data_IF_562557504159
#
_entry.id   IF_562557504159
#
_cell.length_a   1.000
_cell.length_b   1.000
_cell.length_c   1.000
_cell.angle_alpha   90.00
_cell.angle_beta   90.00
_cell.angle_gamma   90.00
#
_symmetry.space_group_name_H-M   'P 1'
#
loop_
_entity.id
_entity.type
_entity.pdbx_description
1 polymer ?
#
# COMPACT_ATOMS: atom_id res chain seq x y z
N UNK A 1 -4.98 5.19 -7.97
CA UNK A 1 -4.05 4.46 -9.39
C UNK A 1 -3.90 3.09 -9.00
N UNK A 2 -3.42 2.45 -8.06
CA UNK A 2 -3.46 0.59 -7.48
C UNK A 2 -4.72 0.69 -7.78
N UNK A 3 -6.06 0.81 -7.57
CA UNK A 3 -7.31 -0.06 -8.61
C UNK A 3 -7.43 0.00 -9.55
N UNK A 4 -7.36 0.93 -10.24
CA UNK A 4 -7.23 0.93 -11.89
C UNK A 4 -5.99 -0.10 -12.69
N UNK A 5 -4.60 -0.20 -11.84
CA UNK A 5 -3.67 -0.82 -12.05
C UNK A 5 -4.55 -2.74 -11.97
N UNK A 6 -4.85 -2.70 -10.54
CA UNK A 6 -5.40 -3.75 -10.34
C UNK A 6 -6.71 -4.21 -11.46
N UNK A 7 -8.02 -3.23 -11.50
CA UNK A 7 -8.73 -3.72 -12.25
C UNK A 7 -8.23 -4.41 -13.55
N UNK A 8 -7.17 -3.76 -14.27
CA UNK A 8 -6.78 -3.38 -15.48
C UNK A 8 -6.01 -4.42 -15.91
N UNK A 9 -5.03 -4.79 -15.02
CA UNK A 9 -4.44 -5.93 -14.83
C UNK A 9 -5.38 -7.29 -14.57
N UNK A 10 -6.15 -7.20 -13.81
CA UNK A 10 -6.74 -8.62 -14.40
C UNK A 10 -7.80 -8.89 -15.47
N UNK A 11 -8.45 -7.41 -16.01
CA UNK A 11 -9.25 -7.83 -17.39
C UNK A 11 -8.18 -7.43 -18.12
N UNK A 12 -6.98 -7.16 -18.31
CA UNK A 12 -6.33 -7.73 -19.50
C UNK A 12 -5.47 -9.13 -19.24
N UNK A 13 -5.49 -9.50 -18.23
CA UNK A 13 -5.24 -11.45 -17.96
C UNK A 13 -5.92 -11.56 -18.75
N UNK A 14 -7.30 -11.55 -17.84
CA UNK A 14 -8.38 -11.96 -18.17
C UNK A 14 -8.90 -11.92 -19.73
N UNK A 15 -8.53 -11.22 -20.80
CA UNK A 15 -8.91 -10.59 -22.03
C UNK A 15 -7.56 -11.56 -22.43
N UNK A 16 -6.42 -11.34 -22.14
CA UNK A 16 -5.13 -12.40 -22.99
C UNK A 16 -5.48 -13.49 -23.49
N UNK A 17 -6.74 -14.44 -22.97
CA UNK A 17 -6.94 -15.78 -23.16
C UNK A 17 -5.14 -16.90 -22.48
N UNK A 18 -4.39 -16.42 -22.20
CA UNK A 18 -3.24 -16.92 -21.64
C UNK A 18 -3.14 -18.47 -21.11
N UNK A 19 -3.78 -17.92 -20.71
CA UNK A 19 -3.94 -19.71 -19.72
C UNK A 19 -4.83 -20.68 -20.18
N UNK A 20 -4.42 -21.25 -21.18
CA UNK A 20 -4.84 -22.83 -21.85
C UNK A 20 -4.19 -23.60 -20.99
N UNK A 21 -4.58 -24.81 -20.47
CA UNK A 21 -3.48 -25.63 -19.78
C UNK A 21 -3.10 -25.49 -18.34
N UNK A 22 -3.46 -24.41 -17.45
CA UNK A 22 -3.09 -24.60 -15.78
C UNK A 22 -4.62 -24.52 -15.64
N UNK A 23 -4.42 -25.89 -14.82
CA UNK A 23 -5.96 -26.31 -13.65
C UNK A 23 -6.63 -24.65 -13.08
N UNK A 24 -7.73 -24.93 -13.31
CA UNK A 24 -8.54 -23.72 -12.93
C UNK A 24 -8.68 -23.46 -12.01
N UNK A 25 -8.71 -24.61 -10.84
CA UNK A 25 -7.98 -24.17 -9.61
C UNK A 25 -6.71 -23.96 -9.14
N UNK A 26 -5.39 -23.80 -9.85
CA UNK A 26 -4.22 -23.40 -9.58
C UNK A 26 -4.43 -21.91 -10.16
N UNK A 27 -5.32 -21.88 -11.13
CA UNK A 27 -5.16 -20.23 -11.60
C UNK A 27 -6.04 -19.18 -10.53
N UNK A 28 -7.31 -19.81 -9.86
CA UNK A 28 -8.34 -19.10 -9.02
C UNK A 28 -7.10 -19.19 -7.70
N UNK A 29 -6.63 -20.39 -7.38
CA UNK A 29 -5.74 -20.32 -6.77
C UNK A 29 -4.29 -19.36 -6.18
N UNK A 30 -4.38 -19.06 -7.62
CA UNK A 30 -3.18 -17.71 -7.62
C UNK A 30 -3.72 -15.97 -8.08
N UNK A 31 -4.91 -16.14 -8.25
CA UNK A 31 -5.89 -15.22 -8.02
C UNK A 31 -6.28 -15.15 -6.33
N UNK A 32 -6.98 -16.12 -5.94
CA UNK A 32 -7.00 -16.14 -4.72
C UNK A 32 -5.74 -16.12 -3.80
N UNK A 33 -4.67 -16.83 -3.98
CA UNK A 33 -3.75 -16.71 -3.51
C UNK A 33 -2.93 -15.08 -3.13
N UNK A 34 -3.91 -14.17 -3.73
CA UNK A 34 -3.85 -12.37 -3.46
C UNK A 34 -4.09 -12.48 -2.20
N UNK A 35 -4.34 -13.41 -0.64
CA UNK A 35 -4.79 -13.35 0.48
C UNK A 35 -3.71 -13.71 1.33
N UNK A 36 -2.64 -14.36 0.75
CA UNK A 36 -1.95 -15.10 1.25
C UNK A 36 -1.97 -16.41 1.67
N UNK A 37 -2.59 -17.36 0.74
CA UNK A 37 -3.55 -18.29 0.83
C UNK A 37 -2.19 -19.46 2.01
N UNK A 38 -2.21 -20.75 2.63
CA UNK A 38 -3.60 -20.88 2.93
C UNK A 38 -3.59 -21.79 4.47
N UNK A 39 -4.61 -21.21 5.02
CA UNK A 39 -4.84 -21.63 6.71
C UNK A 39 -6.00 -22.49 6.01
N UNK A 40 -5.07 -24.37 6.75
CA UNK A 40 -5.91 -25.30 6.47
C UNK A 40 -7.11 -25.55 7.19
N UNK A 41 -8.00 -24.27 7.80
CA UNK A 41 -9.18 -24.50 8.58
C UNK A 41 -10.75 -24.48 8.00
N UNK A 42 -11.28 -25.68 7.50
CA UNK A 42 -12.56 -25.77 7.09
C UNK A 42 -13.44 -24.57 7.29
N UNK A 43 -13.50 -23.90 8.03
CA UNK A 43 -14.03 -22.63 8.39
C UNK A 43 -13.89 -21.48 7.55
N UNK A 44 -12.54 -21.23 6.43
CA UNK A 44 -12.56 -19.89 5.41
C UNK A 44 -12.70 -20.70 3.87
N UNK A 45 -13.15 -21.66 3.96
CA UNK A 45 -13.19 -22.32 2.15
C UNK A 45 -14.87 -21.49 1.61
N UNK A 46 -15.34 -21.26 2.41
CA UNK A 46 -16.41 -20.13 1.61
C UNK A 46 -16.68 -18.85 1.65
N UNK A 47 -15.18 -18.68 1.42
CA UNK A 47 -14.83 -16.74 1.41
C UNK A 47 -14.94 -16.46 -0.09
N UNK A 48 -15.99 -16.05 -0.44
CA UNK A 48 -15.98 -15.23 -2.01
C UNK A 48 -14.75 -14.08 -2.56
N UNK A 49 -13.91 -14.36 -2.91
CA UNK A 49 -12.97 -13.56 -4.01
C UNK A 49 -13.54 -11.43 -3.94
N UNK A 50 -12.59 -10.84 -3.09
CA UNK A 50 -11.84 -9.37 -3.75
C UNK A 50 -11.94 -8.41 -2.36
N UNK A 51 -10.22 -8.70 -1.85
CA UNK A 51 -10.09 -8.11 -0.76
C UNK A 51 -8.73 -7.63 -0.32
N UNK A 52 -7.64 -7.73 -0.93
CA UNK A 52 -6.41 -7.03 -0.94
C UNK A 52 -6.16 -5.76 -1.43
N UNK A 53 -6.79 -5.54 -2.43
CA UNK A 53 -7.38 -3.76 -2.84
C UNK A 53 -7.85 -3.41 -1.66
N UNK A 54 -9.06 -3.82 -0.65
CA UNK A 54 -9.70 -3.37 0.32
C UNK A 54 -8.52 -2.77 1.56
N UNK A 55 -7.71 -3.20 1.79
CA UNK A 55 -6.72 -2.68 2.78
C UNK A 55 -5.84 -1.57 2.18
N UNK A 56 -5.45 -1.80 1.25
CA UNK A 56 -4.45 -0.58 0.43
C UNK A 56 -5.98 0.28 -0.06
N UNK A 57 -7.25 0.09 0.14
CA UNK A 57 -8.26 1.11 -0.47
C UNK A 57 -8.54 1.92 1.21
N UNK A 58 -8.84 1.19 2.39
CA UNK A 58 -8.99 1.71 3.67
C UNK A 58 -7.87 2.19 3.92
N UNK A 59 -6.31 2.31 3.90
CA UNK A 59 -5.22 3.09 4.76
C UNK A 59 -5.74 3.92 3.65
N UNK A 60 -6.05 4.30 2.67
CA UNK A 60 -6.03 5.67 1.38
C UNK A 60 -7.13 6.58 1.62
N UNK A 61 -8.68 5.29 2.14
CA UNK A 61 -9.58 6.54 2.39
C UNK A 61 -9.68 6.88 3.55
N UNK A 62 -8.27 6.20 4.31
CA UNK A 62 -8.73 6.44 5.78
C UNK A 62 -10.16 5.79 6.31
N UNK A 63 -10.72 4.52 6.26
CA UNK A 63 -11.94 3.72 6.90
C UNK A 63 -11.51 2.57 7.51
N UNK A 64 -12.10 2.06 8.05
CA UNK A 64 -11.77 0.02 8.32
C UNK A 64 -11.48 -0.57 7.22
N UNK A 65 -10.58 -1.54 7.62
CA UNK A 65 -11.03 -2.48 6.82
C UNK A 65 -12.03 -3.24 6.82
N UNK A 66 -12.57 -3.84 5.61
CA UNK A 66 -13.70 -5.03 5.55
C UNK A 66 -13.58 -6.08 6.30
N UNK A 67 -12.47 -6.49 7.40
CA UNK A 67 -11.45 -7.72 7.59
C UNK A 67 -11.53 -6.99 9.44
N UNK A 68 -11.78 -5.87 9.65
CA UNK A 68 -11.81 -5.12 11.00
C UNK A 68 -12.76 -5.87 11.83
N UNK A 69 -12.90 -6.94 11.73
CA UNK A 69 -13.88 -7.85 12.80
C UNK A 69 -13.15 -8.72 13.66
N UNK A 70 -14.11 -8.71 14.77
CA UNK A 70 -13.62 -9.36 16.05
C UNK A 70 -13.14 -11.22 15.62
N UNK A 71 -13.91 -11.79 14.59
CA UNK A 71 -13.36 -13.29 14.13
C UNK A 71 -12.26 -13.20 13.35
N UNK A 72 -11.82 -12.34 12.51
CA UNK A 72 -10.91 -12.19 11.92
C UNK A 72 -9.59 -11.27 12.30
N UNK A 73 -9.58 -10.68 13.49
CA UNK A 73 -8.84 -10.36 14.74
C UNK A 73 -8.30 -11.53 15.44
N UNK A 74 -9.69 -12.34 15.77
CA UNK A 74 -9.32 -13.52 16.88
C UNK A 74 -8.37 -14.15 15.88
N UNK A 75 -8.87 -14.81 15.05
CA UNK A 75 -8.41 -16.12 14.43
C UNK A 75 -6.95 -15.59 13.79
N UNK A 76 -6.08 -14.75 13.47
CA UNK A 76 -5.07 -13.77 13.11
C UNK A 76 -4.26 -13.29 14.15
N UNK A 77 -4.91 -13.87 15.64
CA UNK A 77 -3.80 -12.59 16.59
C UNK A 77 -2.94 -13.93 17.02
N UNK A 78 -1.72 -13.82 17.22
CA UNK A 78 -0.63 -14.29 17.54
C UNK A 78 -0.54 -15.33 18.59
N UNK A 79 -1.34 -14.88 19.69
CA UNK A 79 -1.90 -15.88 20.96
C UNK A 79 -2.75 -16.94 20.28
N UNK A 80 -3.76 -16.70 19.46
CA UNK A 80 -4.22 -18.26 18.87
C UNK A 80 -3.51 -18.85 17.96
N UNK A 81 -2.90 -18.36 17.00
CA UNK A 81 -1.59 -19.35 16.47
C UNK A 81 -0.80 -19.71 17.01
N UNK A 82 -0.54 -19.87 18.29
CA UNK A 82 0.19 -20.43 19.77
C UNK A 82 -0.71 -21.78 19.87
N UNK A 83 -1.49 -22.22 19.73
CA UNK A 83 -2.67 -23.04 20.03
C UNK A 83 -2.77 -23.91 19.02
N UNK A 84 -2.61 -23.64 17.75
CA UNK A 84 -3.06 -24.21 16.40
C UNK A 84 -1.98 -25.03 16.00
N UNK A 85 -1.93 -26.33 15.28
CA UNK A 85 -1.04 -26.89 14.88
C UNK A 85 -0.27 -26.27 13.40
N UNK A 86 0.06 -25.02 13.25
CA UNK A 86 0.74 -24.60 12.08
C UNK A 86 1.87 -24.15 12.12
N UNK A 87 2.25 -24.76 11.21
CA UNK A 87 3.70 -24.64 10.68
C UNK A 87 4.25 -23.09 10.25
N UNK A 88 5.60 -22.86 10.72
CA UNK A 88 5.92 -21.87 10.87
C UNK A 88 6.29 -20.85 10.02
N UNK A 89 6.57 -21.39 9.04
CA UNK A 89 5.22 -20.31 7.35
C UNK A 89 3.86 -19.81 7.88
N UNK A 90 3.52 -20.24 8.12
CA UNK A 90 1.95 -20.28 8.30
C UNK A 90 1.55 -19.32 9.33
N UNK A 91 2.31 -19.62 10.33
CA UNK A 91 1.82 -18.38 11.56
C UNK A 91 2.72 -16.91 11.41
N UNK A 92 3.65 -17.11 10.58
CA UNK A 92 4.31 -15.50 9.88
C UNK A 92 3.24 -15.07 9.07
N UNK A 93 2.48 -16.10 8.07
CA UNK A 93 1.58 -15.20 7.32
C UNK A 93 0.42 -15.06 8.16
N UNK A 94 0.02 -15.48 8.61
CA UNK A 94 -0.84 -15.23 9.75
C UNK A 94 -1.05 -13.86 10.80
N UNK A 95 0.07 -13.72 11.36
CA UNK A 95 0.44 -12.70 11.86
C UNK A 95 0.72 -11.26 10.96
N UNK A 96 1.41 -11.64 9.97
CA UNK A 96 1.04 -10.52 9.31
C UNK A 96 -0.04 -10.31 8.68
N UNK A 97 -1.05 -10.82 8.14
CA UNK A 97 -2.15 -10.57 8.02
C UNK A 97 -2.87 -9.86 8.92
N UNK A 98 -2.81 -10.14 10.36
CA UNK A 98 -3.14 -9.39 11.73
C UNK A 98 -2.75 -8.18 11.49
N UNK A 99 -0.90 -7.86 11.73
CA UNK A 99 -0.99 -6.65 11.15
C UNK A 99 -1.64 -5.86 10.13
N UNK A 100 -1.47 -6.31 8.96
CA UNK A 100 -1.91 -5.45 7.66
C UNK A 100 -3.80 -5.20 7.89
N UNK A 101 -4.51 -5.93 8.69
CA UNK A 101 -6.01 -6.06 8.88
C UNK A 101 -5.47 -4.72 9.93
N UNK A 102 -5.05 -4.62 10.55
CA UNK A 102 -4.90 -3.27 11.37
C UNK A 102 -4.61 -1.92 11.70
N UNK A 103 -3.26 -2.06 10.23
CA UNK A 103 -3.12 -0.84 9.57
C UNK A 103 -4.10 0.49 9.47
N UNK A 104 -5.13 0.26 8.12
CA UNK A 104 -5.98 1.21 8.21
C UNK A 104 -6.36 1.21 9.63
N UNK A 105 -6.62 1.03 11.01
CA UNK A 105 -7.48 1.15 11.99
C UNK A 105 -6.67 2.31 12.52
N UNK A 106 -5.21 1.76 12.32
CA UNK A 106 -4.01 2.48 12.86
C UNK A 106 -3.65 3.74 12.50
N UNK A 107 -3.95 4.24 10.99
CA UNK A 107 -4.28 5.33 10.26
C UNK A 107 -5.15 5.89 10.62
N UNK A 108 -6.51 5.34 10.53
CA UNK A 108 -7.81 6.39 11.22
C UNK A 108 -7.36 6.96 12.79
N UNK A 109 -6.54 6.08 13.48
CA UNK A 109 -6.25 6.57 15.00
C UNK A 109 -5.45 7.31 15.12
N UNK A 110 -4.29 7.58 13.99
CA UNK A 110 -2.90 8.46 13.85
C UNK A 110 -3.91 9.70 13.76
N UNK A 111 -5.18 9.73 12.44
CA UNK A 111 -5.54 10.76 12.06
C UNK A 111 -6.73 11.22 13.04
N UNK A 112 -7.59 10.71 13.80
CA UNK A 112 -8.50 11.31 14.81
C UNK A 112 -7.49 11.95 15.91
N UNK A 113 -6.72 11.36 16.52
CA UNK A 113 -5.58 11.95 17.03
C UNK A 113 -4.72 13.55 16.45
N UNK A 114 -4.54 13.51 15.39
CA UNK A 114 -4.21 14.85 14.87
C UNK A 114 -5.56 15.61 14.86
N UNK A 115 -6.72 15.53 14.63
CA UNK A 115 -7.81 16.20 14.06
C UNK A 115 -7.91 16.63 15.77
N UNK A 116 -8.14 15.75 17.05
CA UNK A 116 -8.39 16.03 18.04
C UNK A 116 -7.04 16.07 18.94
N UNK A 117 -6.19 16.95 19.00
CA UNK A 117 -4.61 16.96 18.94
C UNK A 117 -4.72 17.70 20.76
N UNK A 118 -6.12 17.59 21.21
CA UNK A 118 -5.64 17.79 23.01
C UNK A 118 -6.87 16.62 23.66
N UNK A 119 -7.05 15.70 22.97
CA UNK A 119 -7.82 14.39 23.02
C UNK A 119 -6.65 13.18 23.29
N UNK A 120 -6.40 13.39 25.22
CA UNK A 120 -5.17 12.17 25.24
C UNK A 120 -5.87 10.97 25.20
N UNK A 121 -7.29 10.53 24.84
CA UNK A 121 -7.69 9.57 24.76
C UNK A 121 -6.97 9.11 23.55
N UNK A 122 -7.32 9.70 22.40
CA UNK A 122 -7.44 9.30 20.98
C UNK A 122 -5.66 9.32 20.86
N UNK A 123 -5.01 9.99 21.00
CA UNK A 123 -3.29 9.70 21.20
C UNK A 123 -3.24 8.83 21.46
N UNK A 124 -3.22 8.16 23.41
CA UNK A 124 -3.10 6.98 23.57
C UNK A 124 -3.52 5.80 22.99
N UNK A 125 -4.44 6.11 22.18
CA UNK A 125 -5.12 4.89 21.70
C UNK A 125 -4.05 4.34 20.25
N UNK A 126 -4.18 5.71 19.74
CA UNK A 126 -2.98 5.52 18.37
C UNK A 126 -1.44 4.96 18.39
N UNK A 127 -0.72 5.69 19.91
CA UNK A 127 0.40 5.37 20.49
C UNK A 127 0.36 3.99 20.65
N UNK A 128 -0.42 3.35 21.12
CA UNK A 128 -0.73 1.91 21.80
C UNK A 128 -0.85 0.79 20.93
N UNK A 129 -1.64 1.49 19.87
CA UNK A 129 -1.84 0.58 18.37
C UNK A 129 -0.29 0.27 18.04
N UNK A 130 -0.04 1.45 17.51
CA UNK A 130 0.85 1.66 16.85
C UNK A 130 2.17 0.92 17.77
N UNK A 131 2.71 0.44 18.80
CA UNK A 131 3.46 -0.07 19.64
C UNK A 131 3.37 -1.72 19.58
N UNK A 132 1.83 -1.94 19.41
CA UNK A 132 1.54 -3.44 19.45
C UNK A 132 1.58 -3.97 17.92
N UNK A 133 1.74 -2.96 16.74
CA UNK A 133 1.56 -3.66 15.59
C UNK A 133 3.35 -3.76 15.76
N UNK A 134 3.82 -2.34 16.26
CA UNK A 134 5.38 -2.64 15.33
C UNK A 134 6.19 -3.89 16.54
N UNK A 135 5.57 -4.42 17.70
CA UNK A 135 6.20 -4.81 18.54
C UNK A 135 6.08 -6.57 17.20
N UNK A 136 4.70 -6.60 17.24
CA UNK A 136 4.38 -7.70 16.51
C UNK A 136 4.91 -8.00 15.25
N UNK A 137 5.77 -6.92 14.26
CA UNK A 137 5.94 -6.91 12.99
C UNK A 137 7.54 -7.11 12.93
N UNK A 138 7.93 -6.62 14.91
CA UNK A 138 9.58 -7.17 14.32
C UNK A 138 9.76 -8.58 15.07
N UNK A 139 9.16 -9.89 15.10
CA UNK A 139 9.25 -10.89 15.50
C UNK A 139 10.21 -10.99 14.45
N UNK A 140 11.24 -12.19 14.69
CA UNK A 140 12.65 -12.09 13.95
C UNK A 140 12.63 -13.15 12.72
N UNK A 141 10.84 -14.03 13.57
CA UNK A 141 10.53 -15.02 12.54
C UNK A 141 10.03 -14.44 11.27
N UNK A 142 9.79 -13.20 11.22
CA UNK A 142 9.85 -12.50 10.25
C UNK A 142 10.71 -12.53 8.62
N UNK A 143 11.95 -11.65 9.19
CA UNK A 143 13.28 -11.66 9.03
C UNK A 143 13.90 -12.71 8.38
N UNK A 144 14.02 -13.37 9.34
CA UNK A 144 14.66 -14.89 8.99
C UNK A 144 13.39 -15.78 8.02
N UNK A 145 12.18 -15.88 7.87
CA UNK A 145 11.19 -16.34 7.22
C UNK A 145 11.61 -16.04 5.52
N UNK A 146 11.83 -14.57 5.33
CA UNK A 146 12.10 -13.60 4.15
C UNK A 146 13.21 -14.22 3.18
N UNK A 147 14.70 -13.96 4.48
CA UNK A 147 15.40 -13.90 3.97
C UNK A 147 15.85 -15.50 3.73
N UNK A 148 15.36 -16.75 3.83
CA UNK A 148 15.36 -17.85 3.05
C UNK A 148 14.76 -18.08 2.33
N UNK A 149 13.97 -16.72 1.46
CA UNK A 149 13.06 -17.21 0.17
C UNK A 149 13.40 -15.90 -1.02
N UNK A 150 14.44 -15.49 -0.37
CA UNK A 150 15.04 -14.41 -1.15
C UNK A 150 16.64 -14.96 -2.46
N UNK A 151 16.69 -14.71 -3.56
CA UNK A 151 17.55 -15.26 -4.00
C UNK A 151 18.05 -13.72 -5.05
N UNK A 152 19.34 -13.79 -4.82
CA UNK A 152 20.02 -12.23 -5.16
C UNK A 152 20.57 -12.82 -6.83
N UNK A 153 20.05 -11.37 -7.58
CA UNK A 153 20.48 -11.50 -8.75
C UNK A 153 21.51 -10.25 -9.15
N UNK A 154 23.14 -11.26 -8.96
CA UNK A 154 24.05 -10.05 -9.12
C UNK A 154 24.51 -9.79 -10.77
N UNK A 155 24.06 -9.74 -11.60
CA UNK A 155 23.50 -9.38 -13.13
C UNK A 155 22.89 -8.16 -13.11
N UNK A 156 22.03 -7.60 -12.37
CA UNK A 156 21.32 -6.84 -12.61
C UNK A 156 21.37 -6.19 -11.50
N UNK A 157 22.50 -4.62 -12.23
CA UNK A 157 22.29 -3.75 -11.82
C UNK A 157 21.72 -2.29 -12.68
N UNK A 158 21.73 -0.99 -11.74
CA UNK A 158 21.41 0.03 -12.47
C UNK A 158 22.22 1.08 -12.18
N UNK A 159 23.16 2.24 -12.82
CA UNK A 159 24.05 3.00 -12.49
C UNK A 159 23.23 3.84 -11.89
N UNK A 160 22.48 4.12 -12.13
CA UNK A 160 22.08 5.39 -11.12
C UNK A 160 21.75 5.56 -9.71
N UNK A 161 21.90 4.09 -9.07
CA UNK A 161 21.36 3.06 -8.25
C UNK A 161 22.66 2.38 -7.44
N UNK A 162 23.68 2.25 -7.91
CA UNK A 162 24.01 0.89 -7.39
C UNK A 162 25.28 1.30 -6.54
N UNK A 163 25.28 2.33 -6.15
CA UNK A 163 25.62 2.44 -4.73
C UNK A 163 24.53 2.22 -3.67
N UNK A 164 23.55 2.10 -3.95
CA UNK A 164 22.31 2.04 -2.90
C UNK A 164 21.36 0.43 -3.29
N UNK A 165 21.60 0.28 -3.91
CA UNK A 165 20.98 -0.71 -4.64
C UNK A 165 21.76 -1.84 -5.62
N UNK A 166 22.65 -2.16 -4.70
CA UNK A 166 24.09 -3.00 -5.89
C UNK A 166 23.24 -4.21 -6.97
N UNK A 167 22.04 -4.76 -6.21
CA UNK A 167 21.96 -5.84 -7.02
C UNK A 167 20.44 -6.37 -6.58
N UNK A 168 19.91 -6.47 -7.85
CA UNK A 168 18.36 -7.02 -7.49
C UNK A 168 17.90 -8.07 -7.32
N UNK A 169 17.09 -8.37 -6.43
CA UNK A 169 16.86 -9.98 -6.11
C UNK A 169 15.40 -10.61 -6.68
N UNK A 170 15.56 -11.61 -6.52
CA UNK A 170 13.88 -12.51 -7.27
C UNK A 170 13.71 -13.56 -6.33
N UNK A 171 12.41 -14.55 -6.30
CA UNK A 171 11.90 -15.07 -5.97
C UNK A 171 11.97 -16.70 -6.23
N UNK A 172 11.79 -17.60 -5.52
CA UNK A 172 11.43 -19.02 -6.25
C UNK A 172 10.11 -19.19 -6.37
N UNK A 173 9.15 -18.53 -6.04
CA UNK A 173 7.92 -18.44 -6.36
C UNK A 173 6.93 -17.41 -6.13
N UNK A 174 5.99 -17.44 -7.24
CA UNK A 174 4.94 -15.76 -7.15
C UNK A 174 4.83 -15.93 -5.70
N UNK A 175 4.63 -16.76 -4.72
CA UNK A 175 3.78 -16.61 -3.32
C UNK A 175 4.99 -16.17 -2.30
N UNK A 176 6.18 -16.77 -2.39
CA UNK A 176 7.21 -15.83 -1.45
C UNK A 176 7.42 -14.60 -2.15
N UNK A 177 7.29 -14.24 -3.71
CA UNK A 177 6.84 -13.05 -3.89
C UNK A 177 6.35 -11.67 -3.23
N UNK A 178 4.96 -12.59 -3.46
CA UNK A 178 3.79 -11.67 -2.87
C UNK A 178 4.37 -11.61 -1.09
N UNK A 179 4.30 -12.35 -0.43
CA UNK A 179 5.12 -12.67 0.87
C UNK A 179 6.16 -11.31 1.52
N UNK A 180 7.29 -11.55 0.51
CA UNK A 180 8.14 -10.72 0.77
C UNK A 180 8.30 -9.49 0.65
N UNK A 181 7.48 -9.20 -0.47
CA UNK A 181 6.96 -7.66 -1.22
C UNK A 181 5.83 -7.32 -0.09
N UNK A 182 5.13 -7.82 0.07
CA UNK A 182 3.82 -7.28 1.53
C UNK A 182 4.49 -6.67 2.93
N UNK A 183 5.83 -8.05 3.68
CA UNK A 183 6.66 -7.57 4.22
C UNK A 183 6.58 -6.10 4.39
N UNK A 184 7.77 -5.98 3.40
CA UNK A 184 8.30 -4.71 3.38
C UNK A 184 7.72 -3.20 3.26
N UNK A 185 6.38 -3.99 2.99
CA UNK A 185 5.00 -2.61 2.45
C UNK A 185 4.56 -2.39 3.55
N UNK A 186 4.38 -3.29 4.30
CA UNK A 186 3.80 -3.39 5.94
C UNK A 186 4.74 -2.61 6.60
N UNK A 187 6.29 -3.31 6.85
CA UNK A 187 7.12 -2.15 7.13
C UNK A 187 6.97 -0.78 7.46
N UNK A 188 7.10 -0.33 6.20
CA UNK A 188 7.13 0.89 4.94
C UNK A 188 5.40 1.74 5.70
N UNK A 189 4.28 1.03 5.73
CA UNK A 189 3.08 1.86 6.77
C UNK A 189 3.08 2.13 8.04
N UNK A 190 3.71 0.98 8.41
CA UNK A 190 3.97 0.96 10.19
C UNK A 190 4.97 2.16 10.39
N UNK A 191 6.18 2.34 9.84
CA UNK A 191 7.08 3.22 10.01
C UNK A 191 6.55 4.67 9.60
N UNK A 192 5.31 4.98 8.57
CA UNK A 192 5.00 5.94 8.16
C UNK A 192 4.35 6.75 9.25
N UNK A 193 3.23 5.65 9.91
CA UNK A 193 2.20 6.17 11.05
C UNK A 193 3.09 6.81 12.13
N UNK A 194 4.02 6.06 12.55
CA UNK A 194 5.12 5.89 13.62
C UNK A 194 5.73 7.41 13.27
N UNK A 195 6.26 7.70 12.20
CA UNK A 195 6.91 9.04 11.73
C UNK A 195 6.15 10.34 12.27
N UNK A 196 4.57 9.59 11.47
CA UNK A 196 3.69 11.13 11.71
C UNK A 196 3.15 11.24 13.56
N UNK A 197 3.58 9.92 14.30
CA UNK A 197 2.95 10.19 15.80
C UNK A 197 4.51 11.20 16.32
N UNK A 198 5.36 10.47 15.95
CA UNK A 198 6.79 11.17 16.63
C UNK A 198 7.01 12.65 16.33
N UNK A 199 6.19 13.59 14.79
CA UNK A 199 6.18 14.51 14.66
C UNK A 199 5.21 15.04 14.97
N UNK A 200 4.40 14.47 15.28
CA UNK A 200 2.71 15.35 15.97
C UNK A 200 2.29 15.59 17.74
N UNK A 201 3.20 14.37 18.01
CA UNK A 201 2.89 14.03 19.60
C UNK A 201 4.77 13.38 20.26
N UNK A 202 5.11 14.30 19.82
CA UNK A 202 6.90 13.76 20.45
C UNK A 202 7.01 13.42 21.61
N UNK A 203 6.20 14.06 22.60
CA UNK A 203 6.35 13.43 24.33
C UNK A 203 5.74 12.60 24.40
N UNK A 204 4.13 12.32 23.70
CA UNK A 204 3.51 10.90 23.81
C UNK A 204 4.33 10.17 23.59
N UNK A 205 4.80 9.84 22.43
CA UNK A 205 5.75 8.96 21.34
C UNK A 205 6.87 7.99 22.54
N UNK A 206 7.71 9.29 23.25
CA UNK A 206 8.85 9.00 23.94
C UNK A 206 8.02 8.13 24.95
N UNK A 207 7.24 8.92 26.26
CA UNK A 207 6.62 8.00 26.93
C UNK A 207 6.29 6.44 26.83
N UNK A 208 5.71 6.12 25.87
CA UNK A 208 5.18 4.83 25.29
C UNK A 208 6.17 3.64 25.05
N UNK A 209 7.13 3.98 24.49
CA UNK A 209 8.36 3.42 24.38
C UNK A 209 8.55 3.19 22.91
N UNK A 210 7.84 3.42 22.35
CA UNK A 210 7.66 3.55 20.69
C UNK A 210 9.64 3.23 20.30
N UNK A 211 9.74 2.95 19.30
CA UNK A 211 11.08 3.22 18.48
C UNK A 211 11.78 4.43 18.41
N UNK A 212 12.74 4.71 18.54
CA UNK A 212 13.38 6.01 18.48
C UNK A 212 13.24 6.56 16.71
N UNK A 213 12.94 7.71 16.70
CA UNK A 213 12.98 8.29 15.56
C UNK A 213 14.01 7.44 14.25
N UNK A 214 15.06 7.56 14.98
CA UNK A 214 16.62 6.57 14.02
C UNK A 214 16.04 5.59 13.79
N UNK A 215 15.26 4.85 14.38
CA UNK A 215 15.04 3.28 13.99
C UNK A 215 14.04 3.15 12.87
N UNK A 216 12.97 3.91 13.34
CA UNK A 216 12.27 3.94 12.41
C UNK A 216 12.44 4.30 10.98
N UNK A 217 13.01 5.03 10.79
CA UNK A 217 13.72 5.78 9.28
C UNK A 217 14.57 5.17 8.90
N UNK A 218 15.68 3.36 9.90
CA UNK A 218 16.36 2.94 9.52
C UNK A 218 15.45 1.50 9.12
N UNK A 219 14.34 1.43 9.70
CA UNK A 219 13.51 0.37 9.09
C UNK A 219 12.69 0.54 7.89
N UNK A 220 12.47 2.01 7.77
CA UNK A 220 11.85 2.29 6.63
C UNK A 220 12.48 2.10 5.35
N UNK A 221 13.79 2.88 5.37
CA UNK A 221 14.68 2.68 4.72
C UNK A 221 15.08 1.32 3.77
N UNK A 222 15.38 0.87 4.81
CA UNK A 222 15.59 -0.52 4.79
C UNK A 222 14.66 -1.23 4.13
N UNK A 223 13.55 -1.05 4.13
CA UNK A 223 12.45 -1.87 3.39
C UNK A 223 12.04 -1.47 2.26
N UNK A 224 11.98 -0.20 1.99
CA UNK A 224 12.33 0.51 0.83
C UNK A 224 13.40 0.08 0.30
N UNK A 225 14.62 -0.19 0.69
CA UNK A 225 15.37 -0.27 -0.35
C UNK A 225 15.31 -1.94 -1.17
N UNK A 226 14.70 -2.89 0.01
CA UNK A 226 14.66 -3.94 -0.46
C UNK A 226 13.96 -4.07 -1.46
N UNK A 227 12.61 -3.12 -1.69
CA UNK A 227 11.30 -3.16 -2.66
C UNK A 227 11.85 -2.87 -4.04
N UNK A 228 13.20 -1.46 -3.86
CA UNK A 228 14.12 -1.21 -5.04
C UNK A 228 14.89 -2.25 -5.33
N UNK A 229 15.37 -3.41 -4.65
CA UNK A 229 15.93 -5.26 -5.04
C UNK A 229 14.72 -5.71 -5.88
N UNK A 230 14.16 -5.29 -5.17
CA UNK A 230 12.96 -6.42 -5.99
C UNK A 230 12.57 -5.63 -7.51
N UNK A 231 12.64 -4.85 -7.58
CA UNK A 231 12.05 -3.81 -9.20
C UNK A 231 12.92 -3.83 -9.89
N UNK A 232 14.76 -3.68 -9.43
CA UNK A 232 15.54 -4.51 -10.24
C UNK A 232 15.59 -6.00 -10.70
N UNK A 233 15.08 -6.66 -9.75
CA UNK A 233 15.13 -8.00 -10.10
C UNK A 233 14.28 -8.71 -11.23
N UNK A 234 13.27 -8.06 -11.08
CA UNK A 234 12.02 -8.08 -12.67
C UNK A 234 12.81 -8.11 -13.87
N UNK A 235 12.08 -9.57 -14.54
CA UNK A 235 12.35 -9.84 -15.69
C UNK A 235 12.22 -8.69 -16.73
N UNK A 236 13.12 -8.96 -17.64
CA UNK A 236 12.98 -7.56 -19.09
C UNK A 236 11.26 -7.52 -19.82
N UNK A 237 11.08 -8.93 -19.52
CA UNK A 237 9.29 -9.31 -20.00
C UNK A 237 8.67 -9.58 -18.68
N UNK A 238 8.64 -8.97 -17.55
CA UNK A 238 7.54 -9.36 -16.28
C UNK A 238 6.11 -9.89 -16.60
N UNK A 239 5.56 -10.66 -16.17
CA UNK A 239 4.45 -11.23 -16.46
C UNK A 239 3.32 -10.05 -15.38
N UNK A 240 2.10 -9.84 -16.57
CA UNK A 240 1.27 -8.65 -16.12
C UNK A 240 1.14 -9.17 -14.54
N UNK A 241 0.78 -10.28 -14.32
CA UNK A 241 0.49 -10.68 -12.49
C UNK A 241 1.59 -9.92 -11.94
N UNK A 242 2.66 -10.06 -12.15
CA UNK A 242 3.90 -10.07 -11.51
C UNK A 242 3.95 -8.43 -11.38
N UNK A 243 3.97 -7.67 -12.46
CA UNK A 243 3.57 -5.96 -12.64
C UNK A 243 2.65 -5.80 -11.49
N UNK A 244 1.72 -6.33 -11.77
CA UNK A 244 0.34 -5.64 -10.30
C UNK A 244 0.56 -6.48 -9.10
N UNK A 245 1.23 -7.34 -9.05
CA UNK A 245 1.85 -7.93 -7.27
C UNK A 245 2.98 -6.57 -7.22
N UNK A 246 3.95 -6.33 -7.84
CA UNK A 246 5.10 -5.58 -7.44
C UNK A 246 4.77 -3.91 -7.16
N UNK A 247 3.62 -3.55 -7.90
CA UNK A 247 3.58 -2.26 -8.29
C UNK A 247 3.11 -1.53 -6.82
N UNK A 248 2.29 -2.26 -6.24
CA UNK A 248 1.91 -1.36 -5.23
C UNK A 248 2.82 -1.71 -3.75
N UNK A 249 3.47 -2.09 -3.41
CA UNK A 249 4.50 -2.33 -2.95
C UNK A 249 5.67 -1.37 -3.34
N UNK A 250 5.85 -1.81 -4.28
CA UNK A 250 6.74 -0.50 -4.96
C UNK A 250 6.65 0.95 -4.73
N UNK A 251 5.40 1.60 -5.20
CA UNK A 251 4.97 2.78 -4.95
C UNK A 251 4.39 3.37 -3.66
N UNK A 252 4.24 2.03 -2.64
CA UNK A 252 4.40 2.62 -1.08
C UNK A 252 6.16 3.15 -0.91
N UNK A 253 6.65 2.50 -1.28
CA UNK A 253 8.24 2.92 -1.00
C UNK A 253 8.64 4.09 -1.52
N UNK A 254 8.22 4.61 -1.95
CA UNK A 254 8.74 5.80 -2.41
C UNK A 254 8.89 7.20 -1.44
N UNK A 255 7.24 6.73 -0.59
CA UNK A 255 7.26 6.90 1.07
C UNK A 255 8.59 6.96 1.97
N UNK A 256 9.11 5.96 1.59
CA UNK A 256 10.25 5.78 3.05
C UNK A 256 11.50 6.41 2.22
N UNK A 257 11.39 7.00 1.24
CA UNK A 257 12.49 7.99 0.84
C UNK A 257 11.83 9.32 0.93
N UNK A 258 10.73 9.60 0.83
CA UNK A 258 10.18 11.24 1.02
C UNK A 258 10.27 11.43 2.22
N UNK A 259 10.03 10.56 3.47
CA UNK A 259 10.13 10.63 5.10
C UNK A 259 11.60 10.94 5.25
N UNK A 260 12.70 10.05 4.95
CA UNK A 260 14.13 10.18 5.42
C UNK A 260 14.58 11.45 4.76
N UNK A 261 14.03 12.21 3.55
CA UNK A 261 14.34 13.53 3.51
C UNK A 261 13.66 14.62 4.13
N UNK A 262 12.84 14.03 4.45
CA UNK A 262 12.34 15.05 5.54
C UNK A 262 12.99 15.08 6.79
N UNK A 263 12.90 13.57 7.34
CA UNK A 263 13.82 13.52 8.74
C UNK A 263 14.92 13.95 8.59
N UNK A 264 15.75 14.35 7.57
CA UNK A 264 17.41 14.54 7.21
C UNK A 264 17.38 16.02 7.03
N UNK A 265 16.42 16.76 6.83
CA UNK A 265 16.10 17.76 6.85
C UNK A 265 15.76 18.71 8.14
N UNK A 266 14.86 18.04 8.77
CA UNK A 266 14.37 18.12 10.07
C UNK A 266 15.30 18.44 11.30
N UNK A 267 16.45 17.65 10.64
CA UNK A 267 17.98 17.26 11.52
C UNK A 267 18.99 18.44 11.32
N UNK A 268 18.61 19.00 10.27
CA UNK A 268 19.50 20.24 10.25
C UNK A 268 20.32 20.29 8.83
N UNK A 269 20.19 18.98 8.47
CA UNK A 269 21.28 18.36 7.37
C UNK A 269 20.50 19.37 6.31
N UNK A 270 21.50 20.22 5.58
CA UNK A 270 21.59 21.16 4.21
C UNK A 270 21.10 19.63 2.75
N UNK A 271 20.08 20.43 2.05
CA UNK A 271 19.45 19.96 0.57
C UNK A 271 20.81 18.96 -0.04
N UNK A 272 21.91 19.50 -0.01
CA UNK A 272 23.58 19.22 -0.70
C UNK A 272 24.03 17.69 0.48
N UNK A 273 23.43 17.66 1.32
CA UNK A 273 23.99 16.85 1.92
C UNK A 273 24.33 15.38 1.18
N UNK A 274 25.06 14.80 1.69
CA UNK A 274 24.95 13.27 0.41
C UNK A 274 24.25 12.39 0.89
N UNK A 275 23.28 12.38 2.06
CA UNK A 275 22.80 11.44 2.65
C UNK A 275 21.13 12.03 1.93
N UNK A 276 20.88 13.32 1.75
CA UNK A 276 19.92 13.97 1.60
C UNK A 276 19.58 13.87 -0.27
N UNK A 277 21.03 13.79 -0.72
CA UNK A 277 20.82 13.51 -2.66
C UNK A 277 20.65 12.05 -2.45
N UNK A 278 21.42 10.70 -1.60
CA UNK A 278 21.03 9.65 -1.94
C UNK A 278 19.67 9.22 -1.68
N UNK A 279 18.75 9.93 -0.80
CA UNK A 279 17.19 9.92 -0.86
C UNK A 279 16.54 10.27 -1.51
N UNK A 280 16.99 11.75 -1.74
CA UNK A 280 16.39 12.11 -3.36
C UNK A 280 16.79 11.35 -4.39
N UNK A 281 17.72 10.84 -4.81
CA UNK A 281 17.58 9.52 -6.29
C UNK A 281 17.32 8.67 -5.60
N UNK A 282 17.06 7.62 -4.89
CA UNK A 282 16.32 6.98 -4.44
C UNK A 282 14.74 6.96 -4.82
N UNK A 283 14.25 8.09 -3.86
CA UNK A 283 13.20 8.70 -4.00
C UNK A 283 12.89 8.61 -6.23
N UNK A 284 13.10 9.66 -6.96
CA UNK A 284 12.80 9.65 -7.75
C UNK A 284 13.35 7.80 -8.67
N UNK A 285 14.41 7.52 -8.63
CA UNK A 285 14.19 6.66 -9.25
C UNK A 285 13.18 5.45 -9.25
N UNK A 286 12.92 5.27 -7.78
CA UNK A 286 11.55 4.39 -7.23
C UNK A 286 10.12 5.02 -8.47
N UNK A 287 10.07 5.96 -8.60
CA UNK A 287 9.07 6.26 -9.04
C UNK A 287 8.68 6.05 -10.65
N UNK A 288 10.57 6.37 -11.06
CA UNK A 288 10.36 6.11 -12.34
C UNK A 288 9.95 4.60 -12.95
N UNK A 289 10.56 3.77 -12.13
CA UNK A 289 10.35 2.57 -11.57
C UNK A 289 9.25 1.86 -11.71
N UNK A 290 8.10 2.96 -11.05
CA UNK A 290 6.32 2.47 -11.11
C UNK A 290 5.95 3.47 -12.26
N UNK A 291 6.37 4.31 -12.97
CA UNK A 291 5.74 4.55 -13.92
C UNK A 291 6.26 3.98 -15.18
N UNK A 292 7.29 3.32 -15.23
CA UNK A 292 7.43 2.14 -16.20
C UNK A 292 6.64 0.85 -16.03
N UNK A 293 5.59 0.84 -14.77
CA UNK A 293 5.17 -0.41 -14.49
C UNK A 293 3.87 -0.08 -14.97
N UNK A 294 3.16 0.96 -14.83
CA UNK A 294 2.45 1.75 -14.96
C UNK A 294 2.16 1.74 -16.50
N UNK A 295 2.93 2.58 -17.59
CA UNK A 295 2.94 2.78 -19.10
C UNK A 295 3.05 1.30 -19.53
N UNK A 296 3.43 0.05 -18.65
CA UNK A 296 3.28 -1.30 -19.35
C UNK A 296 1.60 -1.63 -19.57
N UNK A 297 1.27 -1.48 -18.41
CA UNK A 297 -0.19 -1.51 -18.41
C UNK A 297 -0.93 -0.70 -18.60
N UNK A 298 -0.74 0.35 -19.52
CA UNK A 298 -1.43 1.65 -20.13
C UNK A 298 -2.23 2.23 -19.04
N UNK A 299 -1.50 2.75 -18.08
CA UNK A 299 -2.46 3.57 -16.77
C UNK A 299 -1.03 4.82 -17.23
N UNK A 300 -1.87 6.10 -16.69
CA UNK A 300 -0.94 7.10 -16.97
C UNK A 300 -0.46 6.93 -15.83
N UNK A 301 1.43 7.79 -16.19
CA UNK A 301 2.24 7.88 -15.24
C UNK A 301 1.76 8.54 -13.99
N UNK A 302 2.55 8.18 -12.54
CA UNK A 302 2.03 8.90 -11.37
C UNK A 302 3.17 10.55 -11.35
N UNK A 303 2.17 11.76 -11.22
CA UNK A 303 2.83 13.06 -10.74
C UNK A 303 3.25 12.94 -8.82
N UNK A 304 5.29 12.89 -8.98
CA UNK A 304 5.06 12.86 -7.36
C UNK A 304 4.89 13.91 -6.24
N UNK A 305 3.62 14.98 -6.94
CA UNK A 305 3.17 15.87 -5.87
C UNK A 305 2.28 14.78 -5.10
N UNK A 306 1.29 14.61 -6.19
CA UNK A 306 -0.15 13.93 -5.58
C UNK A 306 0.17 12.52 -5.21
N UNK A 307 1.72 11.84 -5.84
CA UNK A 307 1.70 10.49 -4.87
C UNK A 307 2.44 11.02 -3.19
N UNK A 308 3.37 11.63 -2.89
CA UNK A 308 3.68 12.20 -1.98
C UNK A 308 2.27 12.48 -0.87
N UNK A 309 1.31 13.44 -1.19
CA UNK A 309 0.15 13.50 -0.81
C UNK A 309 -0.61 12.26 -0.65
N UNK A 310 -0.85 11.62 -1.09
CA UNK A 310 -1.43 10.32 -1.02
C UNK A 310 -0.48 9.45 0.23
N UNK A 311 0.57 9.63 0.00
CA UNK A 311 1.22 8.25 1.14
C UNK A 311 1.34 9.29 2.38
N UNK A 312 1.53 10.42 2.89
CA UNK A 312 1.17 10.84 3.81
C UNK A 312 -0.01 10.57 4.48
N UNK A 313 -1.18 10.79 3.43
CA UNK A 313 -2.44 10.30 4.11
C UNK A 313 -2.50 8.94 4.16
N UNK A 314 -1.79 8.24 3.90
CA UNK A 314 -1.92 6.56 4.15
C UNK A 314 -0.94 6.54 5.41
N UNK A 315 -0.29 7.66 5.79
CA UNK A 315 0.59 7.22 7.25
C UNK A 315 -0.42 8.62 8.02
N UNK A 316 -1.55 8.37 8.31
CA UNK A 316 -2.30 8.80 9.47
C UNK A 316 -2.67 10.61 9.30
N UNK A 317 -1.70 10.85 8.08
CA UNK A 317 -2.52 12.78 8.08
C UNK A 317 -3.70 12.91 7.06
N UNK A 318 -4.02 13.91 7.61
CA UNK A 318 -5.46 14.69 7.00
C UNK A 318 -5.19 14.28 5.52
N UNK A 319 -6.44 13.38 5.12
CA UNK A 319 -6.62 13.32 3.98
C UNK A 319 -7.21 14.97 2.87
N UNK A 320 -6.29 14.63 1.71
CA UNK A 320 -6.22 15.40 0.55
C UNK A 320 -8.15 15.29 0.17
N UNK A 321 -8.60 16.90 -0.13
CA UNK A 321 -9.90 16.60 -0.94
C UNK A 321 -9.88 16.03 -1.85
N UNK A 322 -9.14 15.84 -2.66
CA UNK A 322 -9.24 15.29 -4.28
C UNK A 322 -9.37 13.73 -3.76
N UNK A 323 -9.16 13.10 -3.28
CA UNK A 323 -9.02 11.74 -2.41
C UNK A 323 -11.08 10.84 -2.31
N UNK A 324 -10.34 9.97 -2.93
CA UNK A 324 -12.31 9.45 -2.57
C UNK A 324 -12.60 9.12 -1.26
N UNK A 325 -13.75 8.86 -0.62
CA UNK A 325 -13.46 8.50 0.61
C UNK A 325 -14.22 7.21 0.71
N UNK A 326 -14.75 6.62 -0.37
CA UNK A 326 -15.41 5.24 -0.86
C UNK A 326 -15.09 5.20 -2.41
N UNK A 327 -14.60 3.95 -2.70
CA UNK A 327 -14.29 3.62 -4.19
C UNK A 327 -15.12 2.13 -4.37
N UNK A 328 -15.98 2.14 -4.91
CA UNK A 328 -16.88 0.78 -5.21
C UNK A 328 -16.66 0.97 -6.72
N UNK A 329 -17.04 -0.65 -7.04
CA UNK A 329 -17.18 -1.58 -8.62
C UNK A 329 -18.41 -1.42 -9.33
N UNK A 330 -19.03 -1.51 -9.97
CA UNK A 330 -20.23 -1.96 -9.89
C UNK A 330 -20.52 -2.28 -11.62
N UNK A 331 -21.70 -3.28 -12.08
CA UNK A 331 -21.43 -3.24 -13.54
C UNK A 331 -22.80 -1.92 -13.91
N UNK A 332 -22.48 -1.41 -14.97
CA UNK A 332 -23.62 -0.81 -15.70
C UNK A 332 -23.58 -1.37 -17.15
N UNK A 333 -24.42 -1.43 -17.98
CA UNK A 333 -24.63 -2.01 -18.96
C UNK A 333 -24.26 -2.98 -19.78
N UNK A 334 -23.97 -4.21 -18.78
CA UNK A 334 -22.58 -4.80 -18.82
C UNK A 334 -21.07 -4.52 -18.42
N UNK A 335 -20.90 -3.70 -18.45
CA UNK A 335 -19.59 -3.02 -18.60
C UNK A 335 -19.16 -2.56 -17.03
N UNK A 336 -17.55 -2.77 -16.81
CA UNK A 336 -17.13 -2.76 -15.25
C UNK A 336 -16.51 -1.41 -15.25
N UNK A 337 -17.76 -0.11 -14.25
CA UNK A 337 -17.19 0.53 -13.79
C UNK A 337 -16.87 0.65 -12.32
N UNK A 338 -16.15 1.88 -12.35
CA UNK A 338 -15.32 1.99 -11.30
C UNK A 338 -16.31 3.64 -10.25
N UNK A 339 -16.56 3.55 -9.37
CA UNK A 339 -17.78 4.68 -8.13
C UNK A 339 -16.86 5.51 -7.76
N UNK A 340 -16.64 6.96 -7.27
CA UNK A 340 -15.51 7.11 -6.49
C UNK A 340 -16.49 7.84 -6.11
N UNK A 341 -16.69 8.27 -4.55
CA UNK A 341 -17.71 8.94 -3.23
C UNK A 341 -16.99 9.77 -2.76
N UNK A 342 -16.98 11.09 -3.11
CA UNK A 342 -16.35 12.21 -2.57
C UNK A 342 -17.22 12.77 -0.97
N UNK A 343 -16.71 12.19 0.25
CA UNK A 343 -17.47 13.17 1.55
C UNK A 343 -17.57 14.73 1.33
N UNK A 344 -18.81 15.66 1.03
CA UNK A 344 -18.62 16.99 0.83
C UNK A 344 -17.67 17.60 1.34
N UNK A 345 -16.52 17.40 1.23
CA UNK A 345 -14.70 18.02 1.30
C UNK A 345 -14.88 19.01 -0.18
N UNK A 346 -15.48 18.19 -1.13
CA UNK A 346 -15.44 18.50 -2.40
C UNK A 346 -16.68 19.85 -2.97
N UNK A 347 -16.93 20.19 -2.32
CA UNK A 347 -18.15 21.20 -2.87
C UNK A 347 -17.42 22.93 -3.59
N UNK A 348 -17.17 22.10 -5.02
CA UNK A 348 -16.73 23.05 -5.92
C UNK A 348 -18.41 22.75 -6.75
N UNK A 349 -19.10 24.06 -6.68
CA UNK A 349 -20.52 24.15 -6.79
C UNK A 349 -20.44 23.55 -8.38
N UNK A 350 -20.21 23.24 -9.13
CA UNK A 350 -20.21 22.75 -10.92
C UNK A 350 -20.79 21.79 -11.18
N UNK A 351 -20.58 20.74 -10.56
CA UNK A 351 -20.74 19.38 -10.68
C UNK A 351 -21.49 18.58 -9.52
N UNK A 352 -22.71 19.42 -9.27
CA UNK A 352 -23.85 18.54 -8.52
C UNK A 352 -24.69 18.45 -9.69
N UNK A 353 -24.53 16.77 -10.13
CA UNK A 353 -25.94 15.80 -10.75
C UNK A 353 -26.81 15.59 -8.87
N UNK A 354 -27.86 16.34 -9.94
CA UNK A 354 -29.19 16.47 -9.04
C UNK A 354 -29.83 14.99 -8.13
N UNK A 355 -29.17 13.68 -7.72
CA UNK A 355 -29.97 12.89 -7.76
C UNK A 355 -29.97 12.41 -5.95
N UNK A 356 -31.34 13.16 -4.88
CA UNK A 356 -31.47 12.30 -3.87
C UNK A 356 -31.00 12.48 -2.68
N UNK A 357 -31.17 12.82 -1.95
CA UNK A 357 -30.23 12.55 -0.41
C UNK A 357 -29.56 11.97 -0.05
N UNK A 358 -28.23 12.30 -0.30
CA UNK A 358 -27.06 12.17 0.17
C UNK A 358 -26.03 13.50 -0.04
N UNK A 359 -24.55 13.42 1.09
CA UNK A 359 -24.65 14.58 1.32
C UNK A 359 -22.76 14.39 0.75
N UNK A 360 -23.15 13.80 -0.74
CA UNK A 360 -21.71 13.27 -1.51
C UNK A 360 -22.00 13.43 -2.78
N UNK A 361 -20.75 13.94 -3.42
CA UNK A 361 -20.48 13.48 -4.80
C UNK A 361 -19.96 12.41 -5.25
N UNK A 362 -20.79 11.71 -6.08
CA UNK A 362 -20.33 10.38 -6.62
C UNK A 362 -20.03 10.50 -8.26
N UNK A 363 -19.02 10.27 -8.28
CA UNK A 363 -18.54 9.54 -9.84
C UNK A 363 -18.33 8.44 -10.25
N UNK A 364 -19.26 8.13 -11.45
CA UNK A 364 -18.65 6.90 -12.23
C UNK A 364 -17.77 7.19 -13.32
N UNK A 365 -16.86 6.06 -13.67
CA UNK A 365 -15.66 5.80 -14.89
C UNK A 365 -15.89 4.67 -15.34
N UNK A 366 -16.05 4.28 -16.58
CA UNK A 366 -15.72 3.31 -17.52
C UNK A 366 -13.96 3.01 -17.23
N UNK A 367 -13.66 1.48 -17.04
CA UNK A 367 -12.33 0.73 -16.38
C UNK A 367 -11.67 0.98 -17.83
N UNK A 368 -12.63 0.68 -19.03
CA UNK A 368 -11.86 0.64 -20.70
C UNK A 368 -10.81 1.71 -20.87
N UNK A 369 -10.74 3.09 -20.12
CA UNK A 369 -10.21 4.03 -20.75
C UNK A 369 -9.06 4.16 -19.67
N UNK A 370 -8.41 3.61 -19.46
CA UNK A 370 -7.01 3.78 -18.38
C UNK A 370 -5.88 4.88 -18.46
N UNK A 371 -6.37 5.61 -19.27
CA UNK A 371 -5.51 6.53 -19.62
C UNK A 371 -5.51 8.34 -19.00
N UNK A 372 -6.86 8.02 -18.58
CA UNK A 372 -7.09 8.94 -17.33
C UNK A 372 -7.05 8.47 -15.82
N UNK A 373 -6.61 7.54 -15.29
CA UNK A 373 -6.83 6.88 -14.45
C UNK A 373 -5.50 7.26 -13.37
N UNK A 374 -4.95 8.21 -12.67
CA UNK A 374 -3.71 9.37 -11.48
C UNK A 374 -4.07 9.91 -10.63
N UNK A 375 -3.28 9.83 -10.33
CA UNK A 375 -3.78 11.28 -8.58
C UNK A 375 -3.60 12.25 -9.45
N UNK A 376 -3.06 12.79 -9.85
CA UNK A 376 -3.24 14.00 -10.66
C UNK A 376 -4.37 14.44 -11.63
N UNK A 377 -4.59 13.61 -11.91
CA UNK A 377 -6.30 13.83 -13.06
C UNK A 377 -7.32 13.86 -11.86
N UNK A 378 -7.36 12.73 -10.82
CA UNK A 378 -8.18 13.51 -9.93
C UNK A 378 -8.22 15.04 -9.48
N UNK A 379 -6.82 14.83 -9.08
CA UNK A 379 -6.20 16.49 -8.45
C UNK A 379 -6.52 17.46 -9.07
N UNK A 380 -6.34 17.33 -10.71
CA UNK A 380 -6.53 18.15 -11.58
C UNK A 380 -8.12 18.49 -11.78
N UNK A 381 -8.98 17.16 -11.82
CA UNK A 381 -10.77 17.30 -12.01
C UNK A 381 -11.19 17.97 -10.75
N UNK A 382 -10.73 17.99 -9.44
CA UNK A 382 -11.50 18.20 -8.30
C UNK A 382 -10.91 19.81 -8.77
N UNK A 383 -10.28 20.01 -9.13
CA UNK A 383 -9.80 21.77 -8.95
C UNK A 383 -10.46 22.05 -10.35
N UNK A 384 -11.14 21.59 -11.20
CA UNK A 384 -11.65 22.07 -12.52
C UNK A 384 -10.92 22.22 -13.56
N UNK A 385 -9.70 21.48 -13.49
CA UNK A 385 -8.30 21.36 -14.73
C UNK A 385 -8.80 20.36 -15.47
N UNK A 386 -9.36 20.23 -16.53
CA UNK A 386 -9.81 19.15 -17.87
C UNK A 386 -10.59 18.26 -17.56
N UNK A 387 -11.82 18.53 -17.08
CA UNK A 387 -12.93 17.64 -16.96
C UNK A 387 -13.33 17.01 -18.50
N UNK A 388 -13.36 16.02 -18.45
CA UNK A 388 -14.08 14.89 -19.54
C UNK A 388 -15.07 16.04 -20.18
N UNK A 389 -14.88 16.28 -21.49
CA UNK A 389 -16.02 16.86 -22.41
C UNK A 389 -16.57 15.44 -22.43
N UNK A 390 -17.99 15.39 -22.29
CA UNK A 390 -18.97 14.16 -22.40
C UNK A 390 -18.89 14.22 -23.87
N UNK A 391 -18.69 13.04 -24.37
CA UNK A 391 -18.92 12.61 -25.55
C UNK A 391 -20.21 11.57 -25.88
#
# INVERSE_FOLDING_TARGET
MHYAIHALGLLALLESGIITGVDEEHFWNVIDSTYIDDASSPMMNNMNVTNNSQITIAVTAGRPSVYDHDVYLTATHPAALSVQDLSPPQRVKMAMMHCLIQCPRLVIAVRDAIRGQNDKVAIATAVNLANTLWNLSQEELFAAFIDSRVLNTYDKTDEAVADIVPNGIRFNTAQNMVVGTRYWMLQILLCGCLDTLHRKFPYESRQLNLPSPETVHQVDTHAGTQLGRVALGLDNEPSPLTLLRTHGPLSVSTGAWHRQIRYLISRGFPSSDARVLVALRMQKWILEKCNIVLERMNVSQADECAWIEALDCMAGEELADWMPSKVTFDTEDGEMVMKLEYSGRTANDNTRTRDGEGDGITRTFNIRDPARFGPQHLRGWVRGEGSPIAE
#
